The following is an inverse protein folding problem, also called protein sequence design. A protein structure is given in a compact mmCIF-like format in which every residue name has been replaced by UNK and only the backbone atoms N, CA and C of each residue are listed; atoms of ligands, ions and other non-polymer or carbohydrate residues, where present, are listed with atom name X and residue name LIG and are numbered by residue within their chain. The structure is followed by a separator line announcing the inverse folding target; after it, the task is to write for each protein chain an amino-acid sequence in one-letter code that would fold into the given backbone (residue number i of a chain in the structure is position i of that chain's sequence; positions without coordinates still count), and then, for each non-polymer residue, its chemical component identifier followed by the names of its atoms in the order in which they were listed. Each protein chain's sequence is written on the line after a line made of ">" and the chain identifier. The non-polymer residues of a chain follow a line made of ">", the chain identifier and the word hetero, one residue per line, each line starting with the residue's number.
data_IF_436006718364
#
_entry.id   IF_436006718364
#
_cell.length_a   1.000
_cell.length_b   1.000
_cell.length_c   1.000
_cell.angle_alpha   90.00
_cell.angle_beta   90.00
_cell.angle_gamma   90.00
#
_symmetry.space_group_name_H-M   'P 1'
#
loop_
_entity.id
_entity.type
_entity.pdbx_description
1 polymer ?
#
# COMPACT_ATOMS: atom_id res chain seq x y z
N UNK A 1 -5.20 -10.29 -27.83
CA UNK A 1 -5.96 -9.99 -26.21
C UNK A 1 -7.09 -9.70 -26.02
N UNK A 2 -7.66 -10.57 -25.65
CA UNK A 2 -9.47 -9.88 -25.47
C UNK A 2 -9.45 -8.83 -24.30
N UNK A 3 -9.86 -7.87 -25.05
CA UNK A 3 -10.51 -6.45 -24.33
C UNK A 3 -11.72 -6.69 -23.60
N UNK A 4 -12.65 -7.62 -23.78
CA UNK A 4 -13.73 -7.86 -23.22
C UNK A 4 -14.39 -7.93 -21.81
N UNK A 5 -15.31 -7.71 -21.57
CA UNK A 5 -15.53 -8.38 -19.91
C UNK A 5 -16.03 -9.34 -19.70
N UNK A 6 -15.80 -10.12 -18.85
CA UNK A 6 -16.18 -11.80 -18.73
C UNK A 6 -17.18 -11.83 -17.57
N UNK A 7 -17.33 -10.92 -16.83
CA UNK A 7 -19.00 -10.71 -16.07
C UNK A 7 -19.73 -9.74 -15.73
N UNK A 8 -20.17 -10.10 -15.15
CA UNK A 8 -20.78 -8.44 -14.78
C UNK A 8 -21.39 -8.63 -12.41
N UNK A 9 -21.54 -7.80 -12.00
CA UNK A 9 -21.71 -7.33 -10.60
C UNK A 9 -23.24 -7.02 -10.58
N UNK A 10 -23.80 -7.94 -9.41
CA UNK A 10 -24.95 -7.08 -8.72
C UNK A 10 -24.59 -6.40 -7.54
N UNK A 11 -25.56 -5.21 -7.09
CA UNK A 11 -25.21 -4.85 -5.71
C UNK A 11 -25.10 -5.89 -4.79
N UNK A 12 -23.98 -5.35 -4.16
CA UNK A 12 -23.85 -6.70 -2.66
C UNK A 12 -24.68 -5.81 -1.38
N UNK A 13 -24.39 -6.55 -0.24
CA UNK A 13 -25.27 -6.11 0.64
C UNK A 13 -24.10 -5.51 1.46
N UNK A 14 -24.83 -4.63 2.56
CA UNK A 14 -23.80 -3.39 3.14
C UNK A 14 -23.44 -3.87 4.03
N UNK A 15 -22.17 -4.75 3.97
CA UNK A 15 -21.97 -5.80 5.08
C UNK A 15 -20.22 -5.30 5.22
N UNK A 16 -19.85 -4.34 4.62
CA UNK A 16 -18.24 -3.96 4.50
C UNK A 16 -18.00 -2.45 5.50
N UNK A 17 -16.86 -2.82 5.60
CA UNK A 17 -16.24 -1.51 6.51
C UNK A 17 -15.30 -1.17 5.62
N UNK A 18 -14.74 0.56 5.69
CA UNK A 18 -13.42 0.90 5.36
C UNK A 18 -12.31 0.78 6.55
N UNK A 19 -11.21 1.06 5.87
CA UNK A 19 -9.77 1.47 6.38
C UNK A 19 -9.02 0.44 6.68
N UNK A 20 -7.80 0.45 7.01
CA UNK A 20 -7.13 0.17 6.82
C UNK A 20 -6.42 -0.59 8.88
N UNK A 21 -6.25 -1.80 8.72
CA UNK A 21 -5.92 -2.43 10.12
C UNK A 21 -4.11 -2.58 10.25
N UNK A 22 -3.27 -3.07 9.22
CA UNK A 22 -2.32 -3.24 9.40
C UNK A 22 -1.58 -3.24 8.19
N UNK A 23 -0.45 -2.48 8.21
CA UNK A 23 0.58 -2.61 7.14
C UNK A 23 1.80 -3.16 6.88
N UNK A 24 1.92 -4.59 6.24
CA UNK A 24 3.35 -5.01 5.96
C UNK A 24 4.74 -4.73 5.10
N UNK A 25 5.20 -4.54 5.32
CA UNK A 25 6.31 -3.85 4.36
C UNK A 25 7.19 -5.25 4.24
N UNK A 26 8.01 -5.11 3.08
CA UNK A 26 8.73 -6.33 1.98
C UNK A 26 9.93 -5.67 1.31
N UNK A 27 11.00 -5.82 1.69
CA UNK A 27 12.39 -5.28 1.12
C UNK A 27 12.31 -5.93 -0.57
N UNK A 28 12.54 -4.71 -1.57
CA UNK A 28 12.32 -5.04 -2.89
C UNK A 28 13.39 -6.01 -3.35
N UNK A 29 12.86 -6.74 -4.26
CA UNK A 29 13.57 -8.81 -4.41
C UNK A 29 13.03 -9.15 -3.51
N UNK A 30 12.76 -9.56 -2.58
CA UNK A 30 12.92 -10.03 -1.53
C UNK A 30 11.72 -11.45 -2.10
N UNK A 31 11.11 -11.03 -2.70
CA UNK A 31 9.64 -11.69 -2.96
C UNK A 31 9.70 -12.97 -3.53
N UNK A 32 10.72 -12.61 -4.39
CA UNK A 32 11.10 -13.57 -5.59
C UNK A 32 10.31 -13.98 -6.49
N UNK A 33 9.89 -15.00 -7.39
CA UNK A 33 9.38 -14.97 -8.46
C UNK A 33 7.64 -15.12 -7.52
N UNK A 34 6.83 -14.23 -7.91
CA UNK A 34 5.24 -14.85 -7.35
C UNK A 34 4.53 -15.11 -8.76
N UNK A 35 3.60 -16.52 -8.33
CA UNK A 35 2.94 -17.01 -8.87
C UNK A 35 1.65 -16.08 -8.91
N UNK A 36 0.85 -15.64 -9.85
CA UNK A 36 -0.81 -15.23 -9.55
C UNK A 36 -1.77 -15.52 -9.92
N UNK A 37 -2.68 -16.10 -9.99
CA UNK A 37 -3.79 -16.90 -10.65
C UNK A 37 -5.01 -16.10 -10.02
N UNK A 38 -5.65 -15.92 -11.01
CA UNK A 38 -7.58 -14.99 -10.73
C UNK A 38 -6.84 -13.60 -10.03
N UNK A 39 -6.31 -12.84 -10.66
CA UNK A 39 -5.78 -12.05 -9.91
C UNK A 39 -5.46 -11.77 -8.30
N UNK A 40 -5.02 -12.79 -7.99
CA UNK A 40 -4.46 -13.38 -6.14
C UNK A 40 -3.10 -13.71 -6.80
N UNK A 41 -2.35 -13.72 -5.37
CA UNK A 41 -1.17 -14.14 -5.24
C UNK A 41 -1.55 -15.57 -4.05
N UNK A 42 -0.52 -16.35 -5.52
CA UNK A 42 -0.83 -17.93 -4.50
C UNK A 42 0.63 -18.35 -4.39
N UNK A 43 1.66 -18.04 -4.79
CA UNK A 43 2.53 -18.23 -3.82
C UNK A 43 3.63 -16.79 -4.30
N UNK A 44 5.19 -17.22 -3.77
CA UNK A 44 6.31 -16.41 -3.52
C UNK A 44 7.32 -17.16 -3.32
N UNK A 45 8.10 -17.47 -3.94
CA UNK A 45 9.50 -18.53 -4.58
C UNK A 45 10.97 -17.58 -3.21
N UNK A 46 10.82 -16.50 -3.21
CA UNK A 46 11.45 -16.18 -1.90
C UNK A 46 11.27 -16.20 -0.59
N UNK A 47 12.31 -16.18 0.28
CA UNK A 47 12.63 -16.20 1.62
C UNK A 47 12.81 -14.53 2.18
N UNK A 48 11.63 -14.07 2.90
CA UNK A 48 11.52 -12.47 3.19
C UNK A 48 11.09 -12.87 4.83
N UNK A 49 10.92 -11.71 5.25
CA UNK A 49 10.94 -11.06 6.51
C UNK A 49 10.16 -10.15 6.05
N UNK A 50 8.72 -9.73 6.68
CA UNK A 50 8.31 -8.59 6.50
C UNK A 50 8.23 -7.90 8.06
N UNK A 51 7.96 -6.31 7.97
CA UNK A 51 7.55 -5.96 9.03
C UNK A 51 6.41 -5.23 9.30
N UNK A 52 5.27 -5.36 10.17
CA UNK A 52 4.40 -5.17 10.53
C UNK A 52 3.91 -3.97 11.26
N UNK A 53 3.46 -2.64 10.84
CA UNK A 53 2.96 -1.69 11.51
C UNK A 53 1.71 -1.27 11.32
N UNK A 54 1.18 -1.08 13.24
CA UNK A 54 -0.42 -0.92 12.73
C UNK A 54 -0.88 0.40 12.52
N UNK A 55 -1.59 0.82 11.73
CA UNK A 55 -2.51 2.00 11.28
C UNK A 55 -3.55 2.36 11.28
N UNK A 56 -3.99 2.02 12.64
CA UNK A 56 -5.33 2.07 12.81
C UNK A 56 -6.01 3.62 12.82
N UNK A 57 -7.07 3.44 12.02
CA UNK A 57 -7.05 5.28 11.88
C UNK A 57 -6.77 5.78 10.07
N UNK A 58 -7.45 6.90 10.32
CA UNK A 58 -7.14 8.01 9.20
C UNK A 58 -5.83 7.49 8.41
N UNK A 59 -6.01 5.92 7.42
CA UNK A 59 -4.96 5.53 6.81
C UNK A 59 -5.82 4.41 5.84
N UNK A 60 -5.30 5.20 4.17
CA UNK A 60 -6.18 4.97 3.16
C UNK A 60 -5.50 3.81 1.83
N UNK A 61 -5.93 3.06 1.20
CA UNK A 61 -5.20 2.66 0.01
C UNK A 61 -6.13 3.33 -1.10
N UNK A 62 -5.79 3.82 -2.14
CA UNK A 62 -6.05 4.07 -3.52
C UNK A 62 -5.67 3.74 -4.58
N UNK A 63 -6.68 2.76 -5.40
CA UNK A 63 -5.61 2.48 -6.47
C UNK A 63 -6.52 3.53 -7.95
N UNK A 64 -6.10 4.57 -8.67
CA UNK A 64 -6.56 5.06 -9.54
C UNK A 64 -5.52 4.90 -11.34
N UNK A 65 -6.70 4.79 -11.93
CA UNK A 65 -6.91 4.14 -13.07
C UNK A 65 -6.94 5.63 -14.28
N UNK A 66 -5.53 5.40 -14.58
CA UNK A 66 -4.74 6.40 -15.54
C UNK A 66 -4.47 6.01 -17.43
N UNK A 67 -5.57 6.71 -17.94
CA UNK A 67 -5.81 5.79 -19.36
C UNK A 67 -5.73 6.82 -20.78
N UNK A 68 -5.01 6.54 -21.57
CA UNK A 68 -4.81 7.77 -22.60
C UNK A 68 -5.06 6.74 -23.51
N UNK A 69 -6.35 6.87 -24.76
CA UNK A 69 -6.67 6.67 -25.96
C UNK A 69 -4.96 7.15 -27.46
N UNK A 70 -4.83 8.31 -26.59
CA UNK A 70 -4.04 8.98 -27.96
C UNK A 70 -3.02 7.76 -27.51
N UNK A 71 -2.38 7.88 -26.42
CA UNK A 71 -1.00 7.25 -26.39
C UNK A 71 -1.00 5.68 -26.47
N UNK A 72 -2.12 4.92 -25.93
CA UNK A 72 -2.37 3.77 -26.32
C UNK A 72 -2.01 3.53 -24.83
N UNK A 73 -1.63 4.28 -23.50
CA UNK A 73 -0.92 3.96 -22.60
C UNK A 73 -2.40 3.60 -21.58
N UNK A 74 -2.37 2.50 -20.26
CA UNK A 74 -3.03 2.16 -19.15
C UNK A 74 -2.33 1.95 -17.91
N UNK A 75 -2.31 2.31 -16.98
CA UNK A 75 -1.71 2.04 -15.99
C UNK A 75 -2.01 2.62 -14.61
N UNK A 76 -2.08 1.77 -13.23
CA UNK A 76 -2.85 1.85 -12.10
C UNK A 76 -1.83 2.46 -11.03
N UNK A 77 -2.34 3.38 -10.86
CA UNK A 77 -1.44 4.17 -9.80
C UNK A 77 -1.87 3.70 -8.18
N UNK A 78 -1.47 2.86 -7.62
CA UNK A 78 -1.73 2.52 -6.45
C UNK A 78 -1.05 3.83 -5.18
N UNK A 79 -1.95 4.72 -4.02
CA UNK A 79 -1.22 5.37 -3.48
C UNK A 79 -1.86 4.97 -1.81
N UNK A 80 -0.91 4.88 -1.13
CA UNK A 80 -1.20 4.87 0.19
C UNK A 80 -0.82 5.58 1.29
N UNK A 81 -1.83 6.55 1.64
CA UNK A 81 -1.56 7.48 2.89
C UNK A 81 -1.85 6.67 4.17
N UNK A 82 -0.93 6.89 5.11
CA UNK A 82 -0.77 6.26 6.31
C UNK A 82 -0.21 7.20 7.63
N UNK A 83 -0.64 7.29 8.76
CA UNK A 83 -0.54 8.04 9.44
C UNK A 83 -0.13 7.05 10.69
N UNK A 84 0.72 7.69 11.40
CA UNK A 84 1.65 6.64 12.54
C UNK A 84 1.35 7.99 13.50
N UNK A 85 0.60 7.30 14.78
CA UNK A 85 1.15 8.80 15.80
C UNK A 85 2.48 7.83 16.75
N UNK A 86 3.09 9.12 17.75
CA UNK A 86 4.10 8.71 18.35
C UNK A 86 5.30 8.90 17.79
N UNK A 87 6.11 9.84 17.73
CA UNK A 87 7.06 9.96 17.11
C UNK A 87 8.59 9.19 18.29
N UNK A 88 8.80 8.80 18.04
CA UNK A 88 10.35 7.36 18.43
C UNK A 88 11.29 7.28 17.72
N UNK A 89 12.55 7.48 17.71
CA UNK A 89 14.00 7.59 17.11
C UNK A 89 14.12 6.17 16.31
N UNK A 90 13.48 5.22 16.84
CA UNK A 90 13.30 3.81 15.88
C UNK A 90 12.71 3.47 15.00
N UNK A 91 11.46 4.57 15.08
CA UNK A 91 10.51 4.91 13.73
C UNK A 91 11.62 5.47 13.19
N UNK A 92 11.92 7.29 13.39
CA UNK A 92 12.62 7.84 12.58
C UNK A 92 13.89 7.46 11.76
N UNK A 93 14.54 6.06 12.26
CA UNK A 93 15.75 5.41 11.19
C UNK A 93 14.55 4.75 10.50
N UNK A 94 13.59 3.92 10.88
CA UNK A 94 13.12 2.75 9.65
C UNK A 94 12.66 4.14 8.54
N UNK A 95 11.98 4.87 8.94
CA UNK A 95 11.02 6.14 8.10
C UNK A 95 12.32 6.01 6.70
N UNK A 96 13.61 7.03 7.48
CA UNK A 96 14.65 6.97 6.65
C UNK A 96 15.24 6.31 5.87
N UNK A 97 15.30 4.79 6.06
CA UNK A 97 15.18 3.38 5.21
C UNK A 97 14.74 3.22 3.97
N UNK A 98 13.12 3.86 4.36
CA UNK A 98 12.35 3.42 3.84
C UNK A 98 11.81 4.79 2.49
N UNK A 99 12.53 5.78 2.81
CA UNK A 99 12.50 6.96 2.08
C UNK A 99 13.16 6.61 0.89
N UNK A 100 14.66 5.70 1.12
CA UNK A 100 15.55 5.73 0.30
C UNK A 100 15.56 4.35 -0.50
N UNK A 101 14.78 3.88 -0.19
CA UNK A 101 13.82 2.16 -0.89
C UNK A 101 12.96 2.22 -1.69
N UNK A 102 12.17 1.04 -2.24
CA UNK A 102 11.16 0.60 -2.71
C UNK A 102 10.63 -0.53 -2.37
N UNK A 103 9.92 -0.39 -1.02
CA UNK A 103 9.44 -1.79 -0.35
C UNK A 103 7.93 -2.25 -1.00
N UNK A 104 7.74 -3.68 -1.21
CA UNK A 104 6.53 -3.91 -1.26
C UNK A 104 5.94 -3.87 -0.07
N UNK A 105 4.55 -3.40 -0.44
CA UNK A 105 3.78 -3.40 0.58
C UNK A 105 2.46 -4.44 0.71
N UNK A 106 2.34 -4.60 1.78
CA UNK A 106 1.03 -5.41 1.43
C UNK A 106 -0.30 -5.07 2.68
N UNK A 107 -1.34 -4.69 2.19
CA UNK A 107 -1.94 -3.93 3.47
C UNK A 107 -3.28 -4.51 3.54
N UNK A 108 -3.72 -4.67 4.85
CA UNK A 108 -4.56 -5.28 5.80
C UNK A 108 -5.77 -4.48 5.57
N UNK A 109 -6.89 -4.76 5.16
CA UNK A 109 -7.89 -4.20 5.57
C UNK A 109 -9.00 -5.08 6.67
N UNK A 110 -10.09 -3.60 7.13
CA UNK A 110 -11.07 -4.34 8.14
C UNK A 110 -11.35 -5.40 8.11
N UNK A 111 -11.91 -6.00 6.81
CA UNK A 111 -12.67 -6.99 5.96
C UNK A 111 -11.74 -8.01 6.02
N UNK A 112 -11.07 -8.04 6.15
CA UNK A 112 -9.30 -9.62 6.13
C UNK A 112 -8.77 -9.68 4.84
N UNK A 113 -9.80 -8.79 3.95
CA UNK A 113 -8.51 -8.81 2.53
C UNK A 113 -7.03 -7.84 2.73
N UNK A 114 -5.92 -8.83 2.30
CA UNK A 114 -4.68 -8.04 1.81
C UNK A 114 -4.34 -8.14 0.64
N UNK A 115 -3.82 -6.87 0.42
CA UNK A 115 -3.69 -6.21 -1.11
C UNK A 115 -2.21 -6.08 -1.08
N UNK A 116 -1.54 -5.99 -2.36
CA UNK A 116 -0.32 -6.00 -2.58
C UNK A 116 0.03 -4.75 -3.50
N UNK A 117 0.48 -3.95 -3.28
CA UNK A 117 1.26 -2.48 -3.52
C UNK A 117 2.36 -2.51 -4.05
N UNK A 118 2.82 -2.67 -5.11
CA UNK A 118 4.18 -2.16 -5.81
C UNK A 118 4.66 -3.76 -5.89
N UNK A 119 3.85 -4.69 -6.41
CA UNK A 119 4.48 -6.20 -7.18
C UNK A 119 5.63 -5.93 -7.46
N UNK A 120 5.30 -5.58 -8.55
CA UNK A 120 6.56 -5.28 -9.93
C UNK A 120 7.94 -4.36 -9.57
N UNK A 121 7.39 -3.19 -9.53
CA UNK A 121 8.50 -1.92 -9.54
C UNK A 121 8.85 -1.44 -8.22
N UNK A 122 7.64 -2.15 -6.67
CA UNK A 122 7.88 -1.41 -5.70
C UNK A 122 7.06 -0.25 -5.40
N UNK A 123 6.98 0.16 -4.11
CA UNK A 123 6.41 2.03 -3.53
C UNK A 123 7.47 2.51 -3.23
N UNK A 124 7.40 3.49 -4.05
CA UNK A 124 8.21 4.47 -3.30
C UNK A 124 7.30 5.54 -2.12
N UNK A 125 8.27 5.81 -1.21
CA UNK A 125 7.15 6.93 -0.67
C UNK A 125 7.99 8.74 -1.26
N UNK A 126 6.84 9.20 -1.54
CA UNK A 126 6.90 10.25 -2.75
C UNK A 126 6.21 11.57 -1.65
N UNK A 127 6.00 11.30 -0.51
CA UNK A 127 5.71 12.13 0.53
C UNK A 127 5.49 12.12 1.96
N UNK A 128 6.06 12.59 2.76
CA UNK A 128 6.27 12.50 4.18
C UNK A 128 6.57 13.58 5.02
N UNK A 129 5.63 13.26 6.35
CA UNK A 129 6.26 14.62 7.76
C UNK A 129 6.23 13.93 8.87
N UNK A 130 7.20 14.51 9.51
CA UNK A 130 7.27 13.93 11.01
C UNK A 130 6.87 15.12 11.83
N UNK A 131 6.06 15.48 12.77
CA UNK A 131 5.29 16.44 13.35
C UNK A 131 5.36 16.69 14.68
N UNK A 132 5.61 17.55 15.20
CA UNK A 132 5.40 17.43 16.90
C UNK A 132 3.76 18.08 16.98
N UNK A 133 3.04 18.48 16.27
CA UNK A 133 1.85 18.90 16.66
C UNK A 133 2.15 20.94 17.30
N UNK A 134 1.43 21.66 17.87
CA UNK A 134 1.30 22.44 18.34
C UNK A 134 0.37 22.69 19.50
N UNK A 135 -0.99 22.29 19.09
CA UNK A 135 -1.73 22.39 20.65
C UNK A 135 -2.20 20.64 21.07
N UNK A 136 -2.11 20.67 22.68
CA UNK A 136 -1.97 18.77 22.94
C UNK A 136 -2.72 18.33 22.80
N UNK A 137 -3.87 18.46 21.56
CA UNK A 137 -4.60 17.87 21.00
C UNK A 137 -4.09 17.15 19.46
N UNK A 138 -3.18 17.73 19.01
CA UNK A 138 -2.39 17.94 18.23
C UNK A 138 -2.04 16.66 17.32
N UNK A 139 -1.79 16.21 16.24
CA UNK A 139 -0.91 14.82 16.16
C UNK A 139 1.05 15.27 16.11
N UNK A 140 1.18 14.00 17.28
CA UNK A 140 2.51 14.18 17.60
C UNK A 140 3.22 12.93 16.97
N UNK A 141 3.28 12.57 15.52
CA UNK A 141 4.10 11.16 14.73
C UNK A 141 4.24 11.70 13.01
N UNK A 142 3.67 10.57 12.35
CA UNK A 142 4.69 10.64 11.14
C UNK A 142 2.95 10.54 9.88
N UNK A 143 3.37 11.15 8.89
CA UNK A 143 2.45 10.89 7.72
C UNK A 143 3.13 10.59 6.25
N UNK A 144 3.02 9.61 5.89
CA UNK A 144 3.76 8.94 4.85
C UNK A 144 2.82 8.66 3.46
N UNK A 145 3.42 9.49 2.36
CA UNK A 145 2.42 8.65 1.16
C UNK A 145 3.70 7.77 0.63
N UNK A 146 3.10 6.67 0.05
CA UNK A 146 3.86 5.96 -1.09
C UNK A 146 2.95 5.63 -2.29
N UNK A 147 3.57 5.38 -3.28
CA UNK A 147 2.71 5.51 -4.65
C UNK A 147 3.43 4.68 -5.50
N UNK A 148 3.26 3.77 -5.98
CA UNK A 148 3.12 2.71 -6.83
C UNK A 148 2.54 2.96 -7.88
N UNK A 149 3.00 2.78 -9.24
CA UNK A 149 3.20 2.42 -10.54
C UNK A 149 2.92 1.22 -11.15
N UNK A 150 2.01 0.40 -11.34
CA UNK A 150 1.75 -0.67 -12.18
C UNK A 150 1.30 -1.16 -13.67
#
# INVERSE_FOLDING_TARGET
>A
MACDLTGGRLRPCKDVVGGIRQIHFVNYGDLGTVTVADDQITDASGTFTYYTYDVKGNSSLETNITSSIDNGTTYFEQVVNLTFPKLTKEDNKELKLMAYGRPHVFVETYNGDVMCVGLENGADVTAGTAVTGAAMGDLNGYTLTLTANE
#
